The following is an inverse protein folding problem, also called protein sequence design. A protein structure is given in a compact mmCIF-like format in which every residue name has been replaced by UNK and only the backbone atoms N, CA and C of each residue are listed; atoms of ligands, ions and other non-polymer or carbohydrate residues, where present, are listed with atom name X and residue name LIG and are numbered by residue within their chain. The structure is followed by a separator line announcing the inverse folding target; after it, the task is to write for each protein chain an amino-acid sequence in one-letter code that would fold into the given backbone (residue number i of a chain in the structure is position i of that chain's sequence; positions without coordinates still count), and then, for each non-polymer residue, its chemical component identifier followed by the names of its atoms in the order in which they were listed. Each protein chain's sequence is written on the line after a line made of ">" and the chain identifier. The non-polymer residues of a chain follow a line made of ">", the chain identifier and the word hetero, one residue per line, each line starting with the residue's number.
data_IF_436626054091
#
_entry.id   IF_436626054091
#
_cell.length_a   1.000
_cell.length_b   1.000
_cell.length_c   1.000
_cell.angle_alpha   90.00
_cell.angle_beta   90.00
_cell.angle_gamma   90.00
#
_symmetry.space_group_name_H-M   'P 1'
#
loop_
_entity.id
_entity.type
_entity.pdbx_description
1 polymer ?
#
# COMPACT_ATOMS: atom_id res chain seq x y z
N UNK A 1 -6.50 0.27 -31.25
CA UNK A 1 -6.78 0.99 -30.20
C UNK A 1 -5.95 0.85 -28.77
N UNK A 2 -5.63 1.12 -28.30
CA UNK A 2 -4.70 1.17 -27.05
C UNK A 2 -5.63 0.26 -25.87
N UNK A 3 -5.44 -0.76 -25.64
CA UNK A 3 -6.25 -1.12 -23.94
C UNK A 3 -5.90 -0.35 -23.14
N UNK A 4 -7.77 -0.90 -22.41
CA UNK A 4 -7.98 0.01 -21.19
C UNK A 4 -7.18 -0.69 -19.78
N UNK A 5 -7.39 0.30 -18.99
CA UNK A 5 -6.98 -0.08 -17.54
C UNK A 5 -8.01 -0.08 -17.07
N UNK A 6 -7.96 -0.96 -16.16
CA UNK A 6 -9.29 -0.95 -14.79
C UNK A 6 -8.16 -1.07 -13.75
N UNK A 7 -8.97 0.16 -12.76
CA UNK A 7 -8.59 0.52 -11.33
C UNK A 7 -9.90 0.50 -10.64
N UNK A 8 -9.23 -0.79 -9.53
CA UNK A 8 -10.01 -1.04 -8.54
C UNK A 8 -9.28 0.09 -7.62
N UNK A 9 -11.08 0.09 -6.87
CA UNK A 9 -10.24 1.32 -5.91
C UNK A 9 -9.88 2.83 -6.12
N UNK A 10 -10.21 3.12 -6.94
CA UNK A 10 -9.91 4.49 -7.67
C UNK A 10 -10.32 5.22 -6.70
N UNK A 11 -10.86 5.52 -6.00
CA UNK A 11 -11.47 6.69 -5.37
C UNK A 11 -10.63 6.78 -3.88
N UNK A 12 -9.85 5.62 -3.36
CA UNK A 12 -8.50 5.36 -2.61
C UNK A 12 -7.33 6.60 -2.54
N UNK A 13 -6.72 6.62 -1.22
CA UNK A 13 -5.96 7.67 -1.48
C UNK A 13 -4.85 7.40 -2.71
N UNK A 14 -4.32 6.38 -2.70
CA UNK A 14 -2.99 6.22 -4.10
C UNK A 14 -4.30 5.78 -5.50
N UNK A 15 -5.41 5.70 -5.82
CA UNK A 15 -6.15 5.35 -6.62
C UNK A 15 -6.63 6.83 -7.38
N UNK A 16 -7.01 7.31 -6.24
CA UNK A 16 -7.26 9.04 -6.78
C UNK A 16 -6.07 9.89 -7.55
N UNK A 17 -5.23 9.78 -6.57
CA UNK A 17 -4.13 10.01 -6.87
C UNK A 17 -3.45 9.69 -8.02
N UNK A 18 -3.57 8.54 -8.68
CA UNK A 18 -2.70 7.94 -9.84
C UNK A 18 -4.14 8.17 -11.34
N UNK A 19 -5.37 8.24 -10.38
CA UNK A 19 -6.49 8.77 -12.14
C UNK A 19 -5.76 10.45 -12.20
N UNK A 20 -5.75 10.93 -11.12
CA UNK A 20 -5.42 12.53 -11.50
C UNK A 20 -4.10 12.78 -12.31
N UNK A 21 -2.98 12.05 -11.86
CA UNK A 21 -1.69 12.47 -13.01
C UNK A 21 -1.21 11.31 -13.68
N UNK A 22 -1.90 10.13 -13.81
CA UNK A 22 -2.05 9.63 -15.00
C UNK A 22 -1.80 10.15 -16.42
N UNK A 23 -1.27 10.20 -17.02
CA UNK A 23 -0.93 10.87 -18.82
C UNK A 23 -2.21 10.78 -19.78
N UNK A 24 -2.80 9.45 -19.47
CA UNK A 24 -3.54 8.51 -20.53
C UNK A 24 -5.59 8.24 -19.58
N UNK A 25 -5.65 9.15 -19.12
CA UNK A 25 -6.65 9.01 -18.46
C UNK A 25 -7.85 8.78 -19.14
N UNK A 26 -8.05 8.84 -20.51
CA UNK A 26 -9.14 8.64 -21.13
C UNK A 26 -8.58 7.03 -21.03
N UNK A 27 -8.01 5.88 -21.18
CA UNK A 27 -7.86 5.01 -20.69
C UNK A 27 -8.72 4.04 -19.57
N UNK A 28 -8.15 4.95 -18.69
CA UNK A 28 -8.93 4.61 -17.46
C UNK A 28 -10.35 4.09 -17.40
N UNK A 29 -10.61 3.22 -17.01
CA UNK A 29 -11.70 2.12 -16.07
C UNK A 29 -11.84 2.53 -14.39
N UNK A 30 -12.86 3.13 -14.09
CA UNK A 30 -12.50 3.37 -12.73
C UNK A 30 -13.85 3.12 -12.02
N UNK A 31 -14.57 2.15 -12.13
CA UNK A 31 -16.16 1.74 -11.73
C UNK A 31 -16.31 1.81 -10.51
N UNK A 32 -17.04 2.28 -9.88
CA UNK A 32 -18.09 2.38 -8.59
C UNK A 32 -18.11 0.97 -8.05
N UNK A 33 -18.45 0.96 -6.97
CA UNK A 33 -18.70 -0.45 -6.01
C UNK A 33 -19.77 -1.11 -6.71
N UNK A 34 -21.02 -0.18 -6.88
CA UNK A 34 -22.48 -0.67 -6.90
C UNK A 34 -22.01 -1.42 -8.31
N UNK A 35 -21.09 -1.12 -9.56
CA UNK A 35 -20.93 -1.56 -10.70
C UNK A 35 -20.06 -2.39 -10.90
N UNK A 36 -18.71 -2.47 -9.95
CA UNK A 36 -18.13 -3.60 -9.80
C UNK A 36 -17.58 -4.06 -8.37
N UNK A 37 -17.82 -4.89 -8.04
CA UNK A 37 -17.75 -5.84 -6.65
C UNK A 37 -16.90 -7.18 -7.04
N UNK A 38 -15.72 -6.64 -6.06
CA UNK A 38 -14.90 -7.78 -6.09
C UNK A 38 -15.35 -9.12 -5.53
N UNK A 39 -16.33 -8.94 -4.52
CA UNK A 39 -16.57 -10.06 -3.38
C UNK A 39 -17.90 -10.76 -4.44
N UNK A 40 -18.49 -10.51 -5.16
CA UNK A 40 -19.37 -10.77 -6.31
C UNK A 40 -18.64 -11.74 -7.80
N UNK A 41 -18.23 -12.76 -8.07
CA UNK A 41 -17.98 -13.33 -8.93
C UNK A 41 -18.48 -12.75 -10.44
N UNK A 42 -20.11 -12.67 -10.13
CA UNK A 42 -20.80 -12.32 -11.33
C UNK A 42 -20.70 -10.73 -11.41
N UNK A 43 -20.71 -10.27 -10.55
CA UNK A 43 -20.27 -8.34 -11.19
C UNK A 43 -18.53 -8.30 -11.83
N UNK A 44 -17.83 -9.51 -11.08
CA UNK A 44 -16.66 -9.28 -11.98
C UNK A 44 -16.77 -10.17 -13.39
N UNK A 45 -17.54 -10.46 -13.44
CA UNK A 45 -17.59 -11.81 -15.03
C UNK A 45 -18.27 -10.78 -16.11
N UNK A 46 -19.20 -9.92 -15.75
CA UNK A 46 -20.04 -9.36 -15.98
C UNK A 46 -19.40 -8.09 -16.57
N UNK A 47 -18.70 -7.34 -15.78
CA UNK A 47 -17.45 -6.24 -16.21
C UNK A 47 -16.42 -6.28 -17.46
N UNK A 48 -15.95 -7.56 -17.70
CA UNK A 48 -15.33 -7.92 -18.19
C UNK A 48 -16.02 -8.34 -19.39
N UNK A 49 -16.82 -8.78 -19.55
CA UNK A 49 -17.69 -9.40 -20.91
C UNK A 49 -17.82 -8.13 -21.63
N UNK A 50 -18.25 -7.01 -20.84
CA UNK A 50 -18.60 -5.44 -21.47
C UNK A 50 -17.62 -4.67 -21.90
N UNK A 51 -16.43 -5.25 -21.33
CA UNK A 51 -15.04 -4.18 -21.53
C UNK A 51 -14.11 -5.43 -22.08
N UNK A 52 -14.29 -6.10 -23.36
CA UNK A 52 -12.87 -6.64 -23.78
C UNK A 52 -11.49 -6.04 -24.22
N UNK A 53 -11.69 -4.94 -24.40
CA UNK A 53 -10.36 -4.00 -24.12
C UNK A 53 -9.70 -3.40 -22.92
N UNK A 54 -10.03 -4.43 -21.68
CA UNK A 54 -9.13 -4.60 -21.07
C UNK A 54 -7.78 -5.16 -20.85
N UNK A 55 -6.70 -4.55 -21.20
CA UNK A 55 -5.66 -5.55 -21.23
C UNK A 55 -4.73 -4.92 -20.32
N UNK A 56 -5.02 -4.20 -19.12
CA UNK A 56 -4.08 -4.42 -17.59
C UNK A 56 -5.10 -4.00 -16.15
N UNK A 57 -4.92 -4.50 -15.46
CA UNK A 57 -5.58 -3.92 -13.88
C UNK A 57 -4.61 -3.11 -13.30
N UNK A 58 -5.25 -2.55 -12.25
CA UNK A 58 -4.33 -2.32 -11.12
C UNK A 58 -5.67 -2.63 -9.98
N UNK A 59 -5.09 -3.18 -8.72
CA UNK A 59 -6.10 -3.66 -8.12
C UNK A 59 -5.15 -3.15 -6.81
N UNK A 60 -6.04 -1.81 -6.87
CA UNK A 60 -5.79 -1.33 -5.07
C UNK A 60 -7.28 -1.42 -4.37
N UNK A 61 -8.22 -1.85 -4.46
CA UNK A 61 -9.11 -2.15 -3.98
C UNK A 61 -8.51 -3.19 -2.77
N UNK A 62 -8.78 -2.66 -1.54
CA UNK A 62 -8.67 -3.67 -0.43
C UNK A 62 -9.19 -3.23 0.74
N UNK A 63 -9.42 -4.09 1.76
CA UNK A 63 -9.86 -3.62 3.18
C UNK A 63 -8.95 -3.44 4.04
N UNK A 64 -8.30 -2.29 3.95
CA UNK A 64 -7.31 -1.41 4.78
C UNK A 64 -6.87 -0.83 6.44
N UNK A 65 -8.27 -1.18 6.93
CA UNK A 65 -8.80 -1.26 8.43
C UNK A 65 -7.91 -1.91 9.24
N UNK A 66 -6.69 -1.98 10.02
CA UNK A 66 -5.97 -3.23 10.34
C UNK A 66 -6.32 -3.25 12.01
N UNK A 67 -6.30 -2.58 12.78
CA UNK A 67 -6.94 -2.59 13.60
C UNK A 67 -8.77 -3.08 13.99
N UNK A 68 -9.69 -2.27 12.68
CA UNK A 68 -10.87 -3.27 12.67
C UNK A 68 -10.62 -4.76 11.99
N UNK A 69 -9.79 -4.67 11.20
CA UNK A 69 -9.74 -6.26 10.93
C UNK A 69 -9.34 -7.24 11.68
N UNK A 70 -8.24 -6.39 12.69
CA UNK A 70 -7.65 -7.73 13.88
C UNK A 70 -8.90 -8.01 14.14
N UNK A 71 -9.92 -7.02 14.76
CA UNK A 71 -11.24 -7.86 15.60
C UNK A 71 -11.92 -9.09 14.77
N UNK A 72 -11.68 -9.33 13.47
CA UNK A 72 -12.26 -9.79 12.64
C UNK A 72 -11.31 -11.51 12.34
N UNK A 73 -10.35 -11.29 13.25
CA UNK A 73 -9.33 -12.49 12.89
C UNK A 73 -10.01 -13.83 13.01
N UNK A 74 -9.48 -14.47 12.41
CA UNK A 74 -10.09 -16.17 12.13
C UNK A 74 -11.31 -16.24 11.18
N UNK A 75 -12.09 -14.82 11.00
CA UNK A 75 -13.84 -14.77 10.24
C UNK A 75 -13.36 -14.74 9.09
N UNK A 76 -13.76 -15.63 8.44
CA UNK A 76 -13.88 -15.91 6.40
C UNK A 76 -14.55 -15.09 5.74
N UNK A 77 -15.65 -15.30 6.81
CA UNK A 77 -16.85 -14.60 5.97
C UNK A 77 -17.10 -12.68 6.63
N UNK A 78 -15.74 -12.30 7.09
CA UNK A 78 -15.55 -10.80 7.54
C UNK A 78 -15.10 -10.30 5.86
N UNK A 79 -15.28 -8.90 6.20
CA UNK A 79 -15.22 -8.12 5.18
C UNK A 79 -13.27 -8.13 4.84
N UNK A 80 -12.92 -8.43 5.84
CA UNK A 80 -11.39 -8.04 5.61
C UNK A 80 -11.08 -8.94 4.11
N UNK A 81 -11.42 -10.38 4.66
CA UNK A 81 -11.29 -11.91 3.98
C UNK A 81 -12.10 -11.29 2.58
N UNK A 82 -12.81 -11.46 2.97
CA UNK A 82 -13.90 -11.70 1.60
C UNK A 82 -13.45 -10.48 0.58
N UNK A 83 -12.91 -9.19 0.97
CA UNK A 83 -12.25 -8.38 -0.04
C UNK A 83 -10.89 -8.67 -0.49
N UNK A 84 -10.16 -8.83 0.31
CA UNK A 84 -8.97 -8.73 0.30
C UNK A 84 -8.71 -10.33 -0.57
N UNK A 85 -9.30 -11.65 -0.01
CA UNK A 85 -8.84 -13.04 -0.24
C UNK A 85 -9.78 -13.25 -1.70
N UNK A 86 -10.63 -13.72 -1.26
CA UNK A 86 -12.06 -13.97 -1.98
C UNK A 86 -12.31 -13.10 -3.20
N UNK A 87 -12.28 -11.29 -3.16
CA UNK A 87 -12.07 -10.71 -4.08
C UNK A 87 -11.03 -10.78 -5.11
N UNK A 88 -9.49 -11.11 -4.33
CA UNK A 88 -8.22 -11.18 -5.35
C UNK A 88 -8.60 -12.55 -6.48
N UNK A 89 -9.22 -13.89 -5.18
CA UNK A 89 -9.32 -14.76 -5.85
C UNK A 89 -10.51 -14.85 -7.48
N UNK A 90 -11.41 -14.01 -7.20
CA UNK A 90 -12.49 -13.63 -8.30
C UNK A 90 -11.74 -13.22 -9.30
N UNK A 91 -11.14 -11.84 -8.94
CA UNK A 91 -10.18 -11.31 -10.56
C UNK A 91 -9.21 -11.97 -10.60
N UNK A 92 -8.72 -12.92 -10.13
CA UNK A 92 -7.44 -13.52 -11.06
C UNK A 92 -8.12 -14.65 -11.74
N UNK A 93 -9.20 -15.39 -11.49
CA UNK A 93 -10.14 -16.39 -11.84
C UNK A 93 -10.19 -15.80 -13.38
N UNK A 94 -11.06 -14.35 -13.48
CA UNK A 94 -11.40 -13.74 -14.57
C UNK A 94 -10.33 -13.69 -15.64
N UNK A 95 -8.95 -13.22 -15.49
CA UNK A 95 -8.15 -13.05 -15.73
C UNK A 95 -7.00 -14.00 -16.55
N UNK A 96 -7.06 -15.58 -15.53
CA UNK A 96 -6.16 -16.10 -15.94
C UNK A 96 -5.76 -16.76 -16.74
N UNK A 97 -6.57 -16.52 -17.83
CA UNK A 97 -6.84 -16.87 -19.53
C UNK A 97 -6.42 -16.25 -20.51
N UNK A 98 -6.61 -14.76 -20.14
CA UNK A 98 -6.19 -13.80 -21.21
C UNK A 98 -5.02 -12.63 -20.88
N UNK A 99 -4.70 -12.02 -21.90
CA UNK A 99 -3.68 -11.61 -21.92
C UNK A 99 -4.14 -9.99 -21.29
N UNK A 100 -3.99 -10.15 -19.89
CA UNK A 100 -4.09 -9.12 -19.00
C UNK A 100 -3.06 -8.92 -18.03
N UNK A 101 -2.47 -7.75 -17.95
CA UNK A 101 -1.88 -7.53 -17.10
C UNK A 101 -1.89 -6.89 -15.33
N UNK A 102 -1.34 -7.95 -14.31
CA UNK A 102 -1.97 -7.23 -13.38
C UNK A 102 -1.00 -6.66 -12.43
N UNK A 103 -1.48 -5.55 -12.00
CA UNK A 103 -0.33 -4.70 -10.92
C UNK A 103 -1.62 -5.16 -9.69
N UNK A 104 -0.74 -5.82 -8.73
CA UNK A 104 -1.67 -6.90 -7.77
C UNK A 104 -0.82 -5.05 -6.37
N UNK A 105 -1.56 -4.78 -5.51
CA UNK A 105 -1.55 -3.83 -4.37
C UNK A 105 -1.11 -4.59 -3.19
N UNK A 106 -0.09 -4.57 -2.38
CA UNK A 106 -0.04 -5.32 -1.34
C UNK A 106 0.92 -4.51 -0.17
N UNK A 107 1.28 -4.88 0.94
CA UNK A 107 1.90 -4.09 2.13
C UNK A 107 3.29 -4.81 2.76
N UNK A 108 4.03 -3.95 3.28
CA UNK A 108 4.91 -4.45 4.07
C UNK A 108 4.54 -5.48 5.75
N UNK A 109 2.66 -5.32 5.75
CA UNK A 109 2.00 -5.89 6.83
C UNK A 109 2.14 -7.85 6.56
N UNK A 110 3.12 -7.76 5.45
CA UNK A 110 2.86 -9.60 4.80
C UNK A 110 3.94 -9.82 5.60
N UNK A 111 4.81 -9.44 6.25
CA UNK A 111 5.64 -9.72 7.26
C UNK A 111 5.65 -9.66 8.68
N UNK A 112 6.37 -10.31 9.38
CA UNK A 112 5.94 -10.25 11.03
C UNK A 112 6.78 -9.11 11.53
N UNK A 113 7.63 -9.00 11.29
CA UNK A 113 8.51 -7.40 11.63
C UNK A 113 9.21 -8.29 13.09
N UNK A 114 9.64 -9.64 13.65
CA UNK A 114 9.74 -9.84 14.96
C UNK A 114 11.43 -10.23 14.97
N UNK A 115 11.37 -10.47 15.52
CA UNK A 115 12.92 -11.20 16.69
C UNK A 115 13.45 -12.25 15.14
N UNK A 116 12.39 -13.43 14.89
CA UNK A 116 12.89 -14.30 14.19
C UNK A 116 12.80 -14.06 12.91
N UNK A 117 12.04 -13.28 12.22
CA UNK A 117 12.05 -12.38 11.10
C UNK A 117 12.25 -11.29 11.25
N UNK A 118 13.39 -10.83 10.70
CA UNK A 118 13.83 -9.36 11.09
C UNK A 118 13.76 -8.42 9.79
N UNK A 119 13.25 -7.81 9.75
CA UNK A 119 13.26 -6.50 8.60
C UNK A 119 14.89 -5.70 8.66
N UNK A 120 15.23 -4.64 8.30
CA UNK A 120 14.30 -4.54 6.72
C UNK A 120 14.27 -5.76 5.24
N UNK A 121 12.78 -5.70 4.55
CA UNK A 121 13.20 -6.93 4.13
C UNK A 121 13.29 -6.33 2.36
N UNK A 122 13.89 -7.46 1.77
CA UNK A 122 13.90 -7.43 0.23
C UNK A 122 12.86 -7.32 -0.16
N UNK A 123 13.14 -6.94 -1.79
CA UNK A 123 12.19 -7.65 -2.80
C UNK A 123 11.98 -9.55 -2.90
N UNK A 124 12.67 -9.77 -2.65
CA UNK A 124 13.09 -11.37 -3.08
C UNK A 124 12.91 -11.91 -1.33
N UNK A 125 12.52 -11.41 -0.37
CA UNK A 125 12.09 -12.08 0.41
C UNK A 125 11.12 -12.80 1.18
N UNK A 126 10.88 -14.12 1.20
CA UNK A 126 9.88 -15.28 1.32
C UNK A 126 9.02 -14.42 2.50
N UNK A 127 7.76 -14.50 1.67
CA UNK A 127 6.37 -14.45 2.50
C UNK A 127 5.68 -15.90 3.28
N UNK A 128 5.74 -15.54 4.46
CA UNK A 128 5.03 -17.05 4.86
C UNK A 128 3.68 -16.28 5.57
N UNK A 129 2.40 -16.58 5.10
CA UNK A 129 1.46 -16.41 5.75
C UNK A 129 0.97 -17.24 7.26
N UNK A 130 1.11 -16.80 7.98
CA UNK A 130 1.16 -17.90 9.26
C UNK A 130 0.00 -16.54 10.06
N UNK A 131 -1.12 -16.78 10.13
CA UNK A 131 -1.94 -16.02 10.93
C UNK A 131 -1.85 -15.78 12.65
N UNK A 132 -0.52 -16.71 13.10
CA UNK A 132 -0.59 -16.33 14.59
C UNK A 132 1.15 -15.19 14.55
N UNK A 133 1.26 -15.30 13.26
CA UNK A 133 2.42 -14.28 13.27
C UNK A 133 2.18 -12.97 12.79
N UNK A 134 0.84 -12.81 11.80
CA UNK A 134 0.56 -12.08 11.13
C UNK A 134 -0.32 -11.28 11.90
N UNK A 135 -0.89 -9.52 11.41
CA UNK A 135 -2.10 -9.11 11.54
C UNK A 135 -2.71 -9.99 10.85
N UNK A 136 -4.15 -9.75 10.65
CA UNK A 136 -5.03 -10.00 10.27
C UNK A 136 -5.67 -9.67 9.07
N UNK A 137 -5.11 -8.43 8.81
CA UNK A 137 -5.28 -7.56 7.31
C UNK A 137 -3.80 -8.38 6.83
N UNK A 138 -2.70 -8.01 7.37
CA UNK A 138 -1.03 -9.07 6.73
C UNK A 138 -1.32 -10.01 6.51
N UNK A 139 -1.81 -11.00 7.21
CA UNK A 139 -2.09 -12.62 6.65
C UNK A 139 -3.44 -12.40 5.46
N UNK A 140 -4.35 -11.64 5.40
CA UNK A 140 -5.28 -11.75 4.35
C UNK A 140 -4.58 -11.26 3.37
N UNK A 141 -3.95 -10.11 3.19
CA UNK A 141 -2.71 -9.43 1.80
C UNK A 141 -1.62 -10.68 1.53
N UNK A 142 -0.93 -11.11 2.52
CA UNK A 142 -0.26 -12.28 1.94
C UNK A 142 -0.89 -13.91 1.53
N UNK A 143 -2.16 -14.18 2.02
CA UNK A 143 -2.87 -15.15 0.96
C UNK A 143 -3.05 -14.66 -0.71
N UNK A 144 -3.70 -13.43 -0.58
CA UNK A 144 -3.89 -12.62 -1.86
C UNK A 144 -2.46 -12.62 -3.10
N UNK A 145 -1.28 -12.66 -2.25
CA UNK A 145 -0.19 -12.48 -3.24
C UNK A 145 0.43 -13.57 -3.36
N UNK A 146 -0.17 -15.18 -2.64
CA UNK A 146 0.02 -16.23 -2.66
C UNK A 146 -0.99 -16.83 -4.48
N UNK A 147 -2.50 -16.32 -4.39
CA UNK A 147 -3.10 -16.48 -5.49
C UNK A 147 -2.72 -16.26 -6.44
N UNK A 148 -2.19 -14.64 -6.85
CA UNK A 148 -1.97 -14.20 -7.79
C UNK A 148 -0.79 -14.44 -8.45
N UNK A 149 0.39 -14.65 -7.44
CA UNK A 149 2.01 -15.53 -7.55
C UNK A 149 1.69 -16.77 -8.12
N UNK A 150 0.66 -17.78 -7.37
CA UNK A 150 0.53 -19.18 -7.84
C UNK A 150 -0.26 -19.19 -9.05
N UNK A 151 -1.06 -18.48 -9.65
CA UNK A 151 -2.29 -18.18 -11.03
C UNK A 151 -1.76 -18.13 -12.43
N UNK A 152 -1.28 -16.53 -12.14
CA UNK A 152 -0.27 -15.71 -12.86
C UNK A 152 0.80 -15.52 -13.35
N UNK A 153 1.34 -16.24 -14.64
CA UNK A 153 2.99 -16.04 -14.87
C UNK A 153 3.65 -14.37 -14.91
N UNK A 154 2.16 -13.36 -15.72
CA UNK A 154 2.87 -12.14 -15.82
C UNK A 154 2.12 -11.10 -15.09
N UNK A 155 2.52 -11.00 -13.79
CA UNK A 155 2.20 -10.00 -12.76
C UNK A 155 3.14 -8.93 -11.94
N UNK A 156 2.67 -8.12 -11.78
CA UNK A 156 4.14 -7.31 -10.61
C UNK A 156 3.00 -7.45 -8.75
N UNK A 157 3.14 -7.51 -7.85
CA UNK A 157 3.10 -7.16 -6.83
C UNK A 157 4.02 -6.35 -6.07
N UNK A 158 2.94 -4.75 -5.84
CA UNK A 158 3.97 -3.61 -5.38
C UNK A 158 3.48 -3.45 -3.85
N UNK A 159 4.54 -3.63 -3.25
CA UNK A 159 4.16 -3.66 -0.96
C UNK A 159 4.44 -2.29 -1.26
N UNK A 160 3.59 -1.72 -0.25
CA UNK A 160 3.65 -0.49 0.15
C UNK A 160 3.98 -0.31 1.76
N UNK A 161 4.51 0.41 1.90
CA UNK A 161 4.41 1.19 3.53
C UNK A 161 4.03 2.55 3.98
N UNK A 162 2.89 2.50 5.01
CA UNK A 162 2.65 3.80 5.34
C UNK A 162 2.54 5.06 4.30
N UNK A 163 1.67 4.42 3.20
CA UNK A 163 1.62 5.83 2.44
C UNK A 163 1.45 7.30 2.80
N UNK A 164 1.72 8.73 2.49
CA UNK A 164 1.66 9.74 2.69
C UNK A 164 1.14 10.24 1.56
N UNK A 165 0.46 11.56 1.41
CA UNK A 165 0.28 12.50 0.59
C UNK A 165 -0.22 14.09 1.15
N UNK A 166 -0.02 14.89 0.60
CA UNK A 166 -0.16 16.58 0.78
C UNK A 166 -1.71 16.86 1.28
N UNK A 167 -2.74 16.03 0.67
CA UNK A 167 -3.98 16.22 1.14
C UNK A 167 -4.85 15.10 0.70
N UNK A 168 -5.42 14.41 1.24
CA UNK A 168 -6.96 13.47 0.50
C UNK A 168 -7.88 13.40 2.14
N UNK A 169 -9.40 13.91 1.68
CA UNK A 169 -10.05 14.24 2.62
C UNK A 169 -10.76 13.19 2.64
N UNK A 170 -10.72 11.59 2.70
CA UNK A 170 -11.95 10.88 3.04
C UNK A 170 -10.78 10.26 4.13
N UNK A 171 -9.63 10.05 4.78
CA UNK A 171 -8.53 9.55 5.71
C UNK A 171 -7.34 10.53 5.52
N UNK A 172 -6.99 10.41 6.72
CA UNK A 172 -5.56 10.82 7.53
C UNK A 172 -4.56 10.08 7.52
N UNK A 173 -3.53 9.88 6.70
CA UNK A 173 -2.26 9.31 6.52
C UNK A 173 -1.52 9.45 7.91
N UNK A 174 -0.04 9.10 7.76
CA UNK A 174 0.83 8.42 9.11
C UNK A 174 1.40 9.90 9.25
N UNK A 175 1.48 11.06 8.39
CA UNK A 175 1.93 12.57 8.90
C UNK A 175 0.90 13.16 9.38
N UNK A 176 -0.40 13.16 8.74
CA UNK A 176 -1.67 14.06 9.58
C UNK A 176 -2.21 14.12 10.28
N UNK A 177 -2.28 12.69 10.52
CA UNK A 177 -2.79 12.01 11.68
C UNK A 177 -2.62 12.58 13.30
N UNK A 178 -0.90 12.69 13.49
CA UNK A 178 -0.26 12.93 14.46
C UNK A 178 -0.18 15.03 14.61
N UNK A 179 -0.27 15.52 13.35
CA UNK A 179 -0.65 16.62 13.55
C UNK A 179 -2.04 17.25 14.28
N UNK A 180 -3.50 16.21 13.18
CA UNK A 180 -4.21 16.77 13.69
C UNK A 180 -4.83 15.99 15.20
N UNK A 181 -4.06 15.40 15.66
CA UNK A 181 -4.34 14.84 17.03
C UNK A 181 -3.59 15.88 18.30
N UNK A 182 -2.28 16.54 17.23
CA UNK A 182 -1.76 17.29 18.40
C UNK A 182 -2.18 18.35 18.40
N UNK A 183 -3.47 19.21 17.10
CA UNK A 183 -3.98 20.24 16.87
C UNK A 183 -5.32 20.93 17.94
N UNK A 184 -5.96 19.02 18.35
CA UNK A 184 -6.76 18.80 19.16
C UNK A 184 -6.53 19.17 20.66
N UNK A 185 -5.26 18.10 20.99
CA UNK A 185 -5.54 17.39 22.25
C UNK A 185 -3.87 18.61 23.00
N UNK A 186 -3.11 19.40 21.87
CA UNK A 186 -2.39 19.88 22.53
C UNK A 186 -1.19 19.39 23.14
N UNK A 187 -0.79 17.92 22.89
CA UNK A 187 0.07 16.46 22.91
C UNK A 187 0.25 16.01 22.07
N UNK A 188 0.76 14.91 22.12
CA UNK A 188 0.91 13.85 21.53
C UNK A 188 1.30 12.82 22.65
N UNK A 189 0.71 11.30 21.48
CA UNK A 189 1.02 10.22 23.25
C UNK A 189 2.78 10.01 22.35
N UNK A 190 3.21 8.99 23.60
CA UNK A 190 4.11 8.57 23.06
C UNK A 190 4.73 8.03 21.63
N UNK A 191 5.85 8.34 20.72
CA UNK A 191 5.95 7.95 19.73
C UNK A 191 7.63 6.83 19.86
N UNK A 192 7.07 6.00 19.33
CA UNK A 192 8.06 4.79 19.59
C UNK A 192 9.42 5.02 18.68
N UNK A 193 10.58 4.66 19.42
CA UNK A 193 12.04 4.87 19.21
C UNK A 193 12.95 3.71 18.53
N UNK A 194 11.90 2.88 19.01
CA UNK A 194 12.75 1.26 18.54
C UNK A 194 12.08 0.34 17.57
N UNK A 195 10.63 1.32 16.77
CA UNK A 195 10.43 0.40 15.75
C UNK A 195 10.81 0.79 14.43
N UNK A 196 11.64 0.22 13.48
CA UNK A 196 12.11 0.21 12.24
C UNK A 196 10.51 0.47 11.37
N UNK A 197 11.22 1.50 10.41
CA UNK A 197 9.75 1.63 8.85
C UNK A 197 10.60 2.18 8.19
N UNK A 198 9.73 2.60 6.99
CA UNK A 198 9.90 3.76 6.03
C UNK A 198 8.58 3.87 5.70
N UNK A 199 8.73 5.13 5.06
CA UNK A 199 7.16 5.56 4.24
C UNK A 199 6.70 5.49 2.82
N UNK A 200 5.78 5.67 2.12
CA UNK A 200 6.01 5.75 1.24
C UNK A 200 4.84 7.19 0.43
N UNK A 201 5.80 8.06 -0.45
CA UNK A 201 5.22 9.35 -1.03
C UNK A 201 4.45 8.30 -1.71
N UNK A 202 3.08 8.82 -2.25
CA UNK A 202 1.82 8.41 -3.17
C UNK A 202 2.31 8.84 -4.68
N UNK A 203 2.94 10.04 -4.72
CA UNK A 203 3.61 10.58 -5.75
C UNK A 203 4.31 9.77 -6.56
N UNK A 204 5.55 8.80 -5.78
CA UNK A 204 6.08 7.78 -6.05
C UNK A 204 5.54 6.59 -5.97
N UNK A 205 4.93 6.33 -5.38
CA UNK A 205 4.09 5.51 -5.84
C UNK A 205 3.13 5.52 -7.60
N UNK A 206 2.69 6.23 -7.90
CA UNK A 206 1.99 6.55 -9.02
C UNK A 206 3.06 6.46 -9.78
N UNK A 207 4.22 7.50 -9.87
CA UNK A 207 5.38 6.95 -10.95
C UNK A 207 5.76 5.52 -11.00
N UNK A 208 6.02 4.49 -9.77
CA UNK A 208 5.94 3.09 -10.09
C UNK A 208 5.05 2.37 -10.54
N UNK A 209 3.86 3.13 -10.30
CA UNK A 209 2.65 2.16 -11.53
C UNK A 209 2.53 2.54 -12.74
N UNK A 210 3.16 3.79 -12.97
CA UNK A 210 3.26 4.30 -14.86
C UNK A 210 4.05 3.28 -15.27
N UNK A 211 5.52 3.04 -14.87
CA UNK A 211 6.75 2.48 -15.15
C UNK A 211 6.14 0.81 -15.02
N UNK A 212 5.38 0.66 -14.01
CA UNK A 212 4.95 -0.71 -14.21
C UNK A 212 4.06 -1.29 -15.48
N UNK A 213 3.23 -0.42 -15.92
CA UNK A 213 2.11 -0.19 -16.88
C UNK A 213 3.12 -0.13 -18.00
N UNK A 214 3.90 0.45 -17.95
CA UNK A 214 4.63 1.13 -19.41
C UNK A 214 5.59 -0.45 -19.84
N UNK A 215 6.46 -1.01 -18.66
CA UNK A 215 7.63 -2.33 -19.13
C UNK A 215 6.65 -3.57 -18.82
N UNK A 216 5.80 -3.66 -17.81
CA UNK A 216 5.24 -5.19 -18.00
C UNK A 216 5.51 -5.88 -17.22
N UNK A 217 7.12 -5.75 -16.20
CA UNK A 217 8.05 -6.38 -15.33
C UNK A 217 6.96 -7.50 -14.75
N UNK A 218 7.56 -8.71 -14.67
CA UNK A 218 7.21 -9.85 -13.51
C UNK A 218 7.34 -9.65 -12.11
N UNK A 219 6.72 -10.08 -11.22
CA UNK A 219 8.02 -10.29 -9.41
C UNK A 219 7.08 -9.39 -8.62
N UNK A 220 7.62 -9.25 -7.63
CA UNK A 220 7.53 -8.32 -6.21
C UNK A 220 8.42 -7.18 -6.62
N UNK A 221 7.91 -5.78 -6.26
CA UNK A 221 8.24 -4.61 -6.28
C UNK A 221 7.79 -4.00 -4.68
N UNK A 222 8.65 -2.75 -4.16
CA UNK A 222 8.91 -2.24 -2.92
C UNK A 222 8.36 -0.64 -3.86
N UNK A 223 7.71 0.22 -2.63
CA UNK A 223 7.55 1.36 -2.75
C UNK A 223 7.61 1.74 -1.69
N UNK A 224 9.14 2.50 -0.96
CA UNK A 224 9.01 3.20 0.14
C UNK A 224 10.23 4.14 0.18
N UNK A 225 10.30 4.96 1.52
CA UNK A 225 11.77 5.90 1.45
C UNK A 225 13.11 5.27 1.14
N UNK A 226 13.75 5.50 0.27
CA UNK A 226 14.90 5.24 0.44
C UNK A 226 15.92 4.48 1.41
N UNK A 227 15.61 5.47 2.73
CA UNK A 227 15.92 5.06 4.31
C UNK A 227 15.17 4.46 4.83
N UNK A 228 15.43 3.63 6.11
CA UNK A 228 15.31 3.17 6.81
C UNK A 228 15.08 3.99 8.24
N UNK A 229 14.44 4.55 8.74
CA UNK A 229 13.96 5.21 9.81
C UNK A 229 12.96 4.70 11.24
N UNK A 230 12.66 5.80 12.21
CA UNK A 230 11.93 5.35 13.28
C UNK A 230 10.72 6.42 13.19
N UNK A 231 9.34 5.83 13.86
CA UNK A 231 8.56 6.90 13.86
C UNK A 231 9.00 7.89 14.55
N UNK A 232 9.78 7.77 16.17
CA UNK A 232 10.12 9.22 16.27
C UNK A 232 10.94 10.11 15.63
N UNK A 233 11.54 9.47 14.84
CA UNK A 233 12.86 10.31 14.05
C UNK A 233 11.73 11.07 12.54
N UNK A 234 10.79 10.38 12.15
CA UNK A 234 9.31 10.72 11.46
C UNK A 234 8.93 12.04 12.11
N UNK A 235 8.60 11.92 13.29
CA UNK A 235 7.82 12.94 14.19
C UNK A 235 8.81 14.27 14.11
N UNK A 236 9.88 13.96 14.78
CA UNK A 236 11.01 15.08 14.90
C UNK A 236 11.07 15.90 13.51
N UNK A 237 10.92 15.35 12.42
CA UNK A 237 11.49 15.68 11.50
C UNK A 237 10.28 16.53 11.28
N UNK A 238 8.93 15.93 11.07
CA UNK A 238 7.65 16.69 10.48
C UNK A 238 7.47 17.69 11.33
N UNK A 239 7.53 17.91 12.81
CA UNK A 239 7.06 18.72 13.94
C UNK A 239 8.54 19.98 13.89
N UNK A 240 9.56 19.61 13.78
CA UNK A 240 10.90 20.72 13.38
C UNK A 240 10.07 21.51 12.05
N UNK A 241 9.33 20.93 10.83
CA UNK A 241 9.00 21.53 9.61
C UNK A 241 8.12 22.54 10.30
N UNK A 242 7.20 21.57 10.48
CA UNK A 242 5.94 22.75 10.39
C UNK A 242 5.61 23.53 12.26
N UNK A 243 6.81 23.03 13.18
CA UNK A 243 6.10 24.25 14.34
C UNK A 243 7.71 25.01 14.76
N UNK A 244 8.57 24.75 13.97
CA UNK A 244 9.82 24.91 14.44
C UNK A 244 10.37 24.21 15.32
N UNK A 245 10.05 23.73 15.96
CA UNK A 245 10.50 22.36 17.08
C UNK A 245 9.69 21.12 17.60
N UNK A 246 10.44 20.34 17.75
CA UNK A 246 9.94 19.47 18.53
C UNK A 246 9.50 18.54 19.84
N UNK A 247 9.13 19.58 20.58
CA UNK A 247 9.07 19.34 22.07
C UNK A 247 8.17 18.79 22.56
N UNK A 248 6.69 18.24 21.77
CA UNK A 248 6.23 17.72 21.90
C UNK A 248 6.00 16.40 21.96
N UNK A 249 7.11 15.98 20.83
CA UNK A 249 7.36 14.26 20.18
C UNK A 249 8.02 13.77 21.39
N UNK A 250 7.49 12.67 22.25
CA UNK A 250 7.87 12.21 23.68
C UNK A 250 8.67 10.88 22.98
N UNK A 251 10.09 10.29 23.30
CA UNK A 251 10.14 9.08 23.26
C UNK A 251 9.29 7.79 23.74
N UNK A 252 8.58 6.92 23.14
CA UNK A 252 8.12 5.84 23.42
C UNK A 252 8.22 4.60 22.99
N UNK A 253 8.48 3.30 23.76
CA UNK A 253 8.97 1.97 23.41
C UNK A 253 7.55 1.22 22.31
N UNK A 254 8.26 0.25 21.95
CA UNK A 254 7.37 -0.79 20.98
C UNK A 254 7.08 -1.31 21.79
N UNK A 255 5.55 -1.97 21.64
CA UNK A 255 5.04 -3.19 22.20
C UNK A 255 5.04 -4.13 21.45
N UNK A 256 6.45 -5.35 20.94
CA UNK A 256 6.05 -6.09 20.05
C UNK A 256 5.04 -7.14 20.49
N UNK A 257 4.18 -7.14 21.16
CA UNK A 257 3.15 -8.43 20.78
C UNK A 257 2.15 -7.50 19.72
N UNK A 258 2.16 -6.39 19.67
CA UNK A 258 0.93 -5.37 18.97
C UNK A 258 1.31 -5.10 17.58
N UNK A 259 2.94 -4.47 17.65
CA UNK A 259 3.58 -4.15 16.42
C UNK A 259 4.51 -4.33 16.06
N UNK A 260 4.68 -5.00 15.15
CA UNK A 260 5.88 -5.14 13.97
C UNK A 260 7.53 -3.85 14.55
N UNK A 261 8.41 -4.83 15.26
CA UNK A 261 9.65 -3.49 15.33
C UNK A 261 10.46 -3.74 14.61
N UNK A 262 10.56 -4.64 13.65
CA UNK A 262 11.66 -4.70 12.34
C UNK A 262 10.99 -4.84 11.18
N UNK A 263 10.27 -3.51 10.86
CA UNK A 263 9.69 -3.34 9.39
C UNK A 263 10.72 -2.33 8.53
N UNK A 264 10.15 -2.28 7.42
CA UNK A 264 10.87 -1.43 6.35
C UNK A 264 10.54 -2.24 5.34
N UNK A 265 10.75 -1.89 4.15
CA UNK A 265 10.76 -2.33 2.86
C UNK A 265 12.05 -1.50 2.00
N UNK A 266 13.10 -2.52 1.96
CA UNK A 266 14.59 -2.18 0.70
C UNK A 266 13.97 -2.04 -0.19
N UNK A 267 13.97 -1.04 -1.19
CA UNK A 267 13.87 -0.69 -3.02
C UNK A 267 14.75 -0.62 -4.06
N UNK A 268 15.68 -1.23 -3.38
CA UNK A 268 16.77 -1.02 -4.63
C UNK A 268 16.64 -1.77 -5.99
N UNK A 269 16.11 -3.02 -6.24
CA UNK A 269 15.85 -3.71 -7.51
C UNK A 269 14.64 -3.23 -7.83
N UNK A 270 13.52 -2.51 -7.14
CA UNK A 270 12.87 -2.21 -7.56
C UNK A 270 12.88 -0.53 -8.83
N UNK A 271 14.09 0.20 -7.64
CA UNK A 271 14.48 1.38 -8.65
C UNK A 271 14.98 0.76 -9.70
N UNK A 272 15.94 0.28 -9.63
CA UNK A 272 16.83 -0.59 -10.61
C UNK A 272 16.25 -0.83 -12.01
N UNK A 273 14.82 -1.38 -12.01
CA UNK A 273 13.97 -2.49 -12.80
C UNK A 273 13.04 -1.53 -13.29
N UNK A 274 12.44 -0.42 -12.37
CA UNK A 274 11.87 0.07 -13.08
C UNK A 274 12.46 1.87 -13.59
N UNK A 275 13.53 1.99 -13.53
CA UNK A 275 14.57 3.41 -13.76
C UNK A 275 14.13 4.11 -12.81
N UNK A 276 14.12 4.37 -11.51
CA UNK A 276 13.12 5.41 -10.82
C UNK A 276 13.96 5.57 -9.63
N UNK A 277 13.79 6.55 -8.80
CA UNK A 277 14.35 6.73 -7.21
C UNK A 277 13.43 7.05 -6.22
N UNK A 278 13.34 6.72 -5.01
CA UNK A 278 12.44 6.61 -4.18
C UNK A 278 13.51 8.22 -3.11
N UNK A 279 12.77 9.18 -2.93
CA UNK A 279 13.01 10.05 -2.14
C UNK A 279 13.34 9.43 -0.39
N UNK A 280 14.34 10.40 0.17
CA UNK A 280 14.75 9.83 1.66
C UNK A 280 13.53 10.59 2.27
N UNK A 281 12.79 9.97 3.44
CA UNK A 281 12.22 10.27 4.66
C UNK A 281 11.83 11.97 4.66
N UNK A 282 13.61 12.48 4.76
CA UNK A 282 13.07 13.79 4.81
C UNK A 282 12.81 14.79 4.07
N UNK A 283 13.06 14.13 2.45
CA UNK A 283 12.43 14.71 0.91
C UNK A 283 11.41 14.58 0.87
N UNK A 284 10.45 13.83 1.43
CA UNK A 284 9.43 13.17 1.17
C UNK A 284 8.69 14.71 2.06
N UNK A 285 8.81 14.33 3.54
CA UNK A 285 8.63 15.46 4.23
C UNK A 285 8.54 16.96 4.03
N UNK A 286 10.09 16.98 3.52
CA UNK A 286 10.32 18.90 3.35
C UNK A 286 9.10 18.60 1.73
N UNK A 287 8.76 17.90 0.80
CA UNK A 287 8.20 18.06 -0.55
C UNK A 287 7.05 18.48 0.25
N UNK A 288 5.91 17.47 0.77
CA UNK A 288 4.86 17.54 1.60
C UNK A 288 4.31 18.97 2.27
N UNK A 289 5.19 19.63 2.94
CA UNK A 289 4.90 20.88 4.10
C UNK A 289 5.93 21.63 4.07
N UNK A 290 6.95 21.90 2.79
CA UNK A 290 7.55 23.05 3.23
C UNK A 290 6.84 24.74 2.70
N UNK A 291 5.67 23.99 1.27
CA UNK A 291 5.12 25.05 0.18
C UNK A 291 4.20 25.82 1.18
N UNK A 292 3.47 24.84 2.95
CA UNK A 292 2.61 25.86 3.53
C UNK A 292 3.18 26.97 4.78
N UNK A 293 4.19 27.64 4.17
CA UNK A 293 4.75 29.07 4.87
C UNK A 293 4.39 30.30 3.95
#
# INVERSE_FOLDING_TARGET
>A
MKKKILVTGASGMVGSRFCETFKEAGRLLTPDLDVFDLTRPESVSSYFLDHPDIGAVINLAAYTNVSEGQKQKGDKASLCYQLNVVGTQNLVDQIKDKDIYLIHISTDMVFPGDAVDPGPYAEDHPINPDENRLTWYGYTKALAERIVTSTLPSTAILRLIYPVVASYELKLDYLRAPLAYYEKNHSLYPIFTDQQMNISAVDEICLALSQLLARRPSGVFHAGSSDITTPYQVMVQLFDLVSGHHDMVKPGKTDPTRYPQFGGLLNQETEKRLGIHFSSTKEIIDRLYSSKH
#
